data_IF_770549467250
#
_entry.id   IF_770549467250
#
_cell.length_a   1.000
_cell.length_b   1.000
_cell.length_c   1.000
_cell.angle_alpha   90.00
_cell.angle_beta   90.00
_cell.angle_gamma   90.00
#
_symmetry.space_group_name_H-M   'P 1'
#
loop_
_entity.id
_entity.type
_entity.pdbx_description
1 polymer ?
2 non-polymer ?
3 non-polymer ?
4 non-polymer ?
5 non-polymer ?
6 water ?
#
# COMPACT_ATOMS: atom_id res chain seq x y z
N UNK A 44 17.82 1.58 33.93
CA UNK A 44 17.67 2.97 33.50
C UNK A 44 16.23 3.44 33.66
N UNK A 45 15.94 4.65 33.17
CA UNK A 45 14.61 5.24 33.33
C UNK A 45 14.34 6.28 32.25
N UNK A 46 13.07 6.48 31.91
CA UNK A 46 12.74 7.47 30.89
C UNK A 46 12.87 8.88 31.47
N UNK A 47 13.05 9.85 30.58
CA UNK A 47 13.47 11.21 30.92
C UNK A 47 12.84 11.74 32.21
N UNK A 48 13.70 12.05 33.18
CA UNK A 48 13.27 12.59 34.46
C UNK A 48 12.46 13.88 34.25
N UNK A 49 12.79 14.61 33.20
CA UNK A 49 12.29 15.97 33.01
C UNK A 49 10.81 16.06 32.63
N UNK A 50 10.25 14.97 32.11
CA UNK A 50 8.82 14.96 31.74
C UNK A 50 7.96 14.53 32.91
N UNK A 51 8.57 13.84 33.87
CA UNK A 51 7.92 13.47 35.12
C UNK A 51 7.93 14.63 36.10
N UNK A 52 8.68 15.68 35.75
CA UNK A 52 8.62 16.93 36.52
C UNK A 52 7.15 17.36 36.51
N UNK A 53 6.60 17.54 37.70
CA UNK A 53 5.16 17.62 37.88
C UNK A 53 4.50 18.79 37.18
N UNK A 54 5.16 19.94 37.13
CA UNK A 54 4.56 21.12 36.49
C UNK A 54 4.35 20.85 35.01
N UNK A 55 5.32 20.17 34.40
CA UNK A 55 5.26 19.87 32.98
C UNK A 55 4.20 18.81 32.71
N UNK A 56 4.13 17.81 33.60
CA UNK A 56 3.16 16.74 33.47
C UNK A 56 1.74 17.29 33.51
N UNK A 57 1.52 18.28 34.36
CA UNK A 57 0.19 18.86 34.50
C UNK A 57 -0.14 19.74 33.29
N UNK A 58 0.87 20.38 32.74
CA UNK A 58 0.69 21.24 31.58
C UNK A 58 0.37 20.39 30.36
N UNK A 59 1.03 19.24 30.28
CA UNK A 59 0.80 18.29 29.20
C UNK A 59 -0.62 17.73 29.30
N UNK A 60 -1.04 17.43 30.53
CA UNK A 60 -2.38 16.93 30.79
C UNK A 60 -3.45 17.92 30.36
N UNK A 61 -3.22 19.20 30.66
CA UNK A 61 -4.14 20.25 30.26
C UNK A 61 -4.28 20.28 28.73
N UNK A 62 -3.15 20.26 28.05
CA UNK A 62 -3.10 20.30 26.59
C UNK A 62 -3.85 19.12 25.96
N UNK A 63 -3.68 17.94 26.55
CA UNK A 63 -4.43 16.77 26.13
C UNK A 63 -5.93 16.96 26.36
N UNK A 64 -6.28 17.42 27.56
CA UNK A 64 -7.67 17.57 27.96
C UNK A 64 -8.42 18.50 27.02
N UNK A 65 -7.71 19.54 26.59
CA UNK A 65 -8.28 20.62 25.78
C UNK A 65 -7.96 20.46 24.30
N UNK A 66 -7.28 19.38 23.95
CA UNK A 66 -6.83 19.17 22.58
C UNK A 66 -6.22 20.47 22.05
N UNK A 67 -5.22 20.98 22.76
CA UNK A 67 -4.55 22.23 22.43
C UNK A 67 -3.06 21.94 22.26
N UNK A 68 -2.39 22.60 21.30
CA UNK A 68 -0.95 22.34 21.13
C UNK A 68 -0.11 22.85 22.30
N UNK A 69 1.02 22.19 22.52
CA UNK A 69 1.92 22.53 23.61
C UNK A 69 3.36 22.25 23.16
N UNK A 70 4.24 23.23 23.35
CA UNK A 70 5.63 23.11 22.93
C UNK A 70 6.56 23.45 24.09
N UNK A 71 7.56 22.59 24.28
CA UNK A 71 8.55 22.75 25.34
C UNK A 71 9.85 22.15 24.81
N UNK A 72 10.95 22.44 25.48
CA UNK A 72 12.26 21.95 25.05
C UNK A 72 12.32 20.43 24.95
N UNK A 73 11.61 19.75 25.86
CA UNK A 73 11.76 18.32 26.06
C UNK A 73 10.52 17.54 25.61
N UNK A 74 9.50 18.26 25.17
CA UNK A 74 8.28 17.62 24.69
C UNK A 74 7.43 18.56 23.85
N UNK A 75 6.96 18.06 22.72
CA UNK A 75 6.09 18.80 21.84
C UNK A 75 4.86 17.96 21.55
N UNK A 76 3.69 18.57 21.71
CA UNK A 76 2.44 17.91 21.43
C UNK A 76 1.63 18.74 20.44
N UNK A 77 1.20 18.09 19.36
CA UNK A 77 0.42 18.76 18.30
C UNK A 77 -0.87 18.01 18.05
N UNK A 78 -1.87 18.73 17.55
CA UNK A 78 -3.21 18.21 17.33
C UNK A 78 -3.58 18.07 15.86
N UNK A 79 -2.73 18.57 14.98
CA UNK A 79 -3.02 18.55 13.56
C UNK A 79 -2.04 17.63 12.81
N UNK A 80 -2.55 16.67 12.03
CA UNK A 80 -3.96 16.39 11.73
C UNK A 80 -4.68 15.64 12.86
N UNK A 81 -3.91 15.01 13.75
CA UNK A 81 -4.47 14.41 14.96
C UNK A 81 -3.45 14.45 16.09
N UNK A 82 -3.89 14.06 17.28
CA UNK A 82 -3.04 14.18 18.46
C UNK A 82 -1.79 13.31 18.35
N UNK A 83 -0.62 13.93 18.39
CA UNK A 83 0.64 13.19 18.40
C UNK A 83 1.65 13.99 19.22
N UNK A 84 2.59 13.27 19.83
CA UNK A 84 3.59 13.89 20.70
C UNK A 84 4.98 13.34 20.40
N UNK A 85 5.98 14.20 20.57
CA UNK A 85 7.37 13.85 20.32
C UNK A 85 8.18 14.14 21.57
N UNK A 86 8.89 13.13 22.05
CA UNK A 86 9.80 13.28 23.18
C UNK A 86 11.22 12.92 22.73
N UNK A 87 12.05 13.93 22.48
CA UNK A 87 13.44 13.60 22.18
C UNK A 87 14.18 13.21 23.46
N UNK A 88 15.23 12.41 23.33
CA UNK A 88 15.99 11.93 24.49
C UNK A 88 15.07 11.31 25.53
N UNK A 89 14.28 10.35 25.07
CA UNK A 89 13.30 9.66 25.90
C UNK A 89 13.94 8.97 27.10
N UNK A 90 15.03 8.24 26.86
CA UNK A 90 15.75 7.56 27.93
C UNK A 90 17.05 8.26 28.21
N UNK A 91 17.34 8.51 29.49
CA UNK A 91 18.46 9.36 29.85
C UNK A 91 19.83 8.71 29.61
N UNK A 92 19.94 7.43 29.91
CA UNK A 92 21.24 6.75 29.81
C UNK A 92 21.55 6.28 28.39
N UNK A 93 22.60 6.87 27.81
CA UNK A 93 23.07 6.49 26.49
C UNK A 93 23.68 5.09 26.53
N UNK A 94 24.24 4.72 27.68
CA UNK A 94 24.89 3.43 27.80
C UNK A 94 23.84 2.32 27.76
N UNK A 95 22.71 2.56 28.41
CA UNK A 95 21.62 1.59 28.40
C UNK A 95 21.10 1.39 26.98
N UNK A 96 20.99 2.49 26.24
CA UNK A 96 20.47 2.46 24.89
C UNK A 96 21.39 1.75 23.91
N UNK A 97 22.69 1.94 24.08
CA UNK A 97 23.68 1.23 23.28
C UNK A 97 23.67 -0.26 23.63
N UNK A 98 23.45 -0.58 24.90
CA UNK A 98 23.33 -1.97 25.31
C UNK A 98 22.05 -2.59 24.76
N UNK A 99 21.04 -1.74 24.56
CA UNK A 99 19.75 -2.19 24.04
C UNK A 99 19.84 -2.46 22.53
N UNK A 100 20.41 -1.51 21.81
CA UNK A 100 20.67 -1.66 20.39
C UNK A 100 21.38 -2.98 20.12
N UNK A 101 22.43 -3.24 20.91
CA UNK A 101 23.26 -4.44 20.74
C UNK A 101 22.44 -5.71 20.88
N UNK A 102 21.65 -5.79 21.95
CA UNK A 102 20.79 -6.95 22.16
C UNK A 102 19.79 -7.13 21.01
N UNK A 103 19.20 -6.03 20.56
CA UNK A 103 18.20 -6.10 19.50
C UNK A 103 18.82 -6.57 18.19
N UNK A 104 19.97 -6.00 17.84
CA UNK A 104 20.66 -6.34 16.59
C UNK A 104 21.13 -7.78 16.61
N UNK A 105 21.20 -8.37 17.81
CA UNK A 105 21.61 -9.76 17.97
C UNK A 105 20.38 -10.68 18.03
N UNK A 106 19.20 -10.12 17.78
CA UNK A 106 18.01 -10.95 17.63
C UNK A 106 17.90 -11.49 16.22
N UNK A 107 17.06 -12.49 16.03
CA UNK A 107 16.75 -12.96 14.70
C UNK A 107 15.56 -12.16 14.18
N UNK A 108 15.65 -11.72 12.93
CA UNK A 108 14.58 -10.96 12.31
C UNK A 108 13.92 -11.75 11.20
N UNK A 109 12.59 -11.76 11.18
CA UNK A 109 11.84 -12.47 10.15
C UNK A 109 11.08 -11.53 9.20
N UNK A 110 11.06 -11.92 7.93
CA UNK A 110 10.51 -11.09 6.87
C UNK A 110 9.01 -10.91 7.05
N UNK A 111 8.57 -9.66 7.01
CA UNK A 111 7.14 -9.37 7.01
C UNK A 111 6.80 -8.75 5.68
N UNK A 112 5.79 -9.30 5.04
CA UNK A 112 5.40 -8.87 3.71
C UNK A 112 3.92 -9.10 3.48
N UNK A 113 3.27 -8.09 2.89
CA UNK A 113 1.95 -8.25 2.30
C UNK A 113 1.70 -7.05 1.38
N UNK A 114 0.45 -6.69 1.16
CA UNK A 114 0.13 -5.54 0.32
C UNK A 114 0.53 -4.23 1.00
N UNK A 115 0.34 -4.17 2.31
CA UNK A 115 0.51 -2.93 3.07
C UNK A 115 1.97 -2.65 3.44
N UNK A 116 2.76 -3.70 3.62
CA UNK A 116 4.12 -3.49 4.13
C UNK A 116 5.15 -4.47 3.62
N UNK A 117 6.40 -4.06 3.77
CA UNK A 117 7.55 -4.92 3.57
C UNK A 117 8.65 -4.43 4.49
N UNK A 118 9.06 -5.30 5.42
CA UNK A 118 10.12 -4.96 6.37
C UNK A 118 10.50 -6.21 7.17
N UNK A 119 11.40 -6.05 8.14
CA UNK A 119 11.79 -7.16 9.02
C UNK A 119 11.38 -6.88 10.46
N UNK A 120 10.88 -7.92 11.13
CA UNK A 120 10.44 -7.82 12.51
C UNK A 120 11.21 -8.83 13.36
N UNK A 121 11.42 -8.49 14.63
CA UNK A 121 12.26 -9.30 15.49
C UNK A 121 11.52 -10.50 16.05
N UNK A 122 12.30 -11.50 16.49
CA UNK A 122 11.85 -12.46 17.49
C UNK A 122 11.04 -11.63 18.48
N UNK A 123 9.87 -12.10 18.88
CA UNK A 123 9.01 -11.29 19.76
C UNK A 123 9.71 -10.94 21.08
N UNK A 124 9.26 -9.85 21.71
CA UNK A 124 10.01 -9.22 22.80
C UNK A 124 9.35 -9.45 24.16
N UNK A 125 8.13 -9.95 24.15
CA UNK A 125 7.34 -10.02 25.37
C UNK A 125 7.92 -10.96 26.43
N UNK A 126 8.36 -12.15 26.03
CA UNK A 126 8.86 -13.15 26.98
C UNK A 126 10.39 -13.22 26.96
N UNK A 127 10.99 -12.23 26.33
CA UNK A 127 12.41 -12.21 26.06
C UNK A 127 13.20 -11.93 27.34
N UNK A 128 14.25 -12.71 27.60
CA UNK A 128 14.89 -12.69 28.91
C UNK A 128 16.13 -11.81 29.00
N UNK A 129 16.66 -11.38 27.86
CA UNK A 129 17.83 -10.49 27.85
C UNK A 129 17.52 -9.27 28.73
N UNK A 130 18.52 -8.80 29.50
CA UNK A 130 18.22 -7.83 30.54
C UNK A 130 17.82 -6.42 30.08
N UNK A 131 18.38 -5.90 28.99
CA UNK A 131 18.02 -4.54 28.54
C UNK A 131 16.60 -4.52 27.96
N UNK A 132 16.25 -5.56 27.22
CA UNK A 132 14.89 -5.70 26.72
C UNK A 132 13.91 -5.82 27.87
N UNK A 133 14.25 -6.65 28.85
CA UNK A 133 13.42 -6.85 30.02
C UNK A 133 13.15 -5.53 30.73
N UNK A 134 14.21 -4.73 30.88
CA UNK A 134 14.09 -3.43 31.54
C UNK A 134 13.21 -2.47 30.73
N UNK A 135 13.37 -2.50 29.42
CA UNK A 135 12.60 -1.62 28.55
C UNK A 135 11.11 -1.91 28.65
N UNK A 136 10.76 -3.19 28.72
CA UNK A 136 9.36 -3.59 28.86
C UNK A 136 8.74 -2.87 30.04
N UNK A 137 9.47 -2.91 31.15
CA UNK A 137 9.04 -2.30 32.40
C UNK A 137 9.00 -0.78 32.30
N UNK A 138 9.98 -0.18 31.63
CA UNK A 138 10.01 1.26 31.46
C UNK A 138 8.76 1.69 30.71
N UNK A 139 8.40 0.92 29.69
CA UNK A 139 7.31 1.29 28.82
C UNK A 139 5.95 0.97 29.42
N UNK A 140 5.77 -0.28 29.84
CA UNK A 140 4.43 -0.77 30.18
C UNK A 140 4.07 -0.69 31.66
N UNK A 141 4.96 -0.11 32.46
CA UNK A 141 4.64 0.24 33.84
C UNK A 141 4.81 1.74 34.04
N UNK A 142 6.04 2.22 33.90
CA UNK A 142 6.36 3.61 34.23
C UNK A 142 5.75 4.59 33.23
N UNK A 143 6.07 4.41 31.96
CA UNK A 143 5.60 5.34 30.94
C UNK A 143 4.09 5.23 30.77
N UNK A 144 3.57 4.01 30.92
CA UNK A 144 2.14 3.79 30.82
C UNK A 144 1.35 4.53 31.89
N UNK A 145 1.83 4.49 33.13
CA UNK A 145 1.14 5.17 34.21
C UNK A 145 1.15 6.67 33.96
N UNK A 146 2.28 7.17 33.45
CA UNK A 146 2.41 8.58 33.12
C UNK A 146 1.38 8.96 32.04
N UNK A 147 1.32 8.15 30.99
CA UNK A 147 0.38 8.37 29.88
C UNK A 147 -1.06 8.28 30.34
N UNK A 148 -1.35 7.31 31.19
CA UNK A 148 -2.68 7.14 31.75
C UNK A 148 -3.08 8.39 32.53
N UNK A 149 -2.12 8.96 33.26
CA UNK A 149 -2.39 10.13 34.08
C UNK A 149 -2.71 11.34 33.22
N UNK A 150 -1.91 11.59 32.20
CA UNK A 150 -2.09 12.79 31.40
C UNK A 150 -3.24 12.67 30.39
N UNK A 151 -3.52 11.45 29.95
CA UNK A 151 -4.55 11.20 28.97
C UNK A 151 -5.90 10.93 29.63
N UNK A 152 -5.87 10.55 30.91
CA UNK A 152 -7.07 10.13 31.65
C UNK A 152 -7.68 8.86 31.07
N UNK A 153 -6.92 8.18 30.21
CA UNK A 153 -7.30 6.87 29.72
C UNK A 153 -6.72 5.83 30.67
N UNK A 154 -7.54 4.87 31.09
CA UNK A 154 -7.07 3.76 31.91
C UNK A 154 -6.44 2.71 30.98
N UNK A 155 -5.14 2.88 30.72
CA UNK A 155 -4.44 1.99 29.81
C UNK A 155 -4.11 0.68 30.52
N UNK A 156 -4.10 -0.41 29.76
CA UNK A 156 -3.86 -1.74 30.33
C UNK A 156 -2.38 -2.06 30.44
N UNK A 157 -2.07 -3.05 31.26
CA UNK A 157 -0.68 -3.50 31.43
C UNK A 157 -0.22 -4.34 30.24
N UNK A 158 -1.19 -4.83 29.47
CA UNK A 158 -0.93 -5.70 28.32
C UNK A 158 0.29 -5.24 27.52
N UNK A 159 1.29 -6.12 27.44
CA UNK A 159 2.53 -5.82 26.73
C UNK A 159 2.35 -6.10 25.24
N UNK A 160 2.64 -5.08 24.44
CA UNK A 160 2.46 -5.13 23.00
C UNK A 160 3.59 -4.34 22.35
N UNK A 161 4.71 -5.01 22.09
CA UNK A 161 5.88 -4.33 21.55
C UNK A 161 6.70 -5.26 20.66
N UNK A 162 7.27 -4.67 19.62
CA UNK A 162 8.05 -5.41 18.65
C UNK A 162 9.23 -4.54 18.25
N UNK A 163 10.22 -5.16 17.63
CA UNK A 163 11.37 -4.43 17.12
C UNK A 163 11.36 -4.56 15.61
N UNK A 164 11.41 -3.43 14.93
CA UNK A 164 11.31 -3.39 13.50
C UNK A 164 12.61 -2.89 12.89
N UNK A 165 12.94 -3.44 11.73
CA UNK A 165 14.07 -2.98 10.95
C UNK A 165 13.62 -2.71 9.52
N UNK A 166 13.79 -1.47 9.07
CA UNK A 166 13.47 -1.09 7.70
C UNK A 166 14.76 -0.77 6.96
N UNK A 167 15.00 -1.48 5.87
CA UNK A 167 16.16 -1.22 5.03
C UNK A 167 15.69 -0.78 3.65
N UNK A 168 16.63 -0.64 2.71
CA UNK A 168 16.35 -0.16 1.37
C UNK A 168 15.15 -0.86 0.73
N UNK A 169 14.17 -0.06 0.32
CA UNK A 169 12.93 -0.50 -0.35
C UNK A 169 11.80 -0.89 0.60
N UNK A 170 12.10 -1.02 1.89
CA UNK A 170 11.09 -1.38 2.87
C UNK A 170 10.16 -0.19 3.09
N UNK A 171 8.89 -0.47 3.37
CA UNK A 171 7.91 0.58 3.59
C UNK A 171 6.66 0.02 4.25
N UNK A 172 5.95 0.89 4.97
CA UNK A 172 4.69 0.54 5.58
C UNK A 172 3.68 1.63 5.15
N UNK A 173 2.73 1.25 4.31
CA UNK A 173 1.87 2.21 3.65
C UNK A 173 0.73 2.69 4.53
N UNK A 174 -0.07 3.61 3.98
CA UNK A 174 -1.09 4.33 4.74
C UNK A 174 -2.11 3.43 5.45
N UNK A 175 -2.20 3.60 6.78
CA UNK A 175 -3.08 2.79 7.62
C UNK A 175 -3.38 3.56 8.90
N UNK A 176 -4.39 3.11 9.65
CA UNK A 176 -4.85 3.82 10.83
C UNK A 176 -4.63 3.09 12.17
N UNK A 177 -3.93 1.95 12.13
CA UNK A 177 -3.61 1.17 13.35
C UNK A 177 -4.84 0.56 14.02
N UNK A 178 -6.02 0.79 13.46
CA UNK A 178 -7.23 0.40 14.16
C UNK A 178 -7.31 -1.11 14.37
N UNK A 179 -7.47 -1.49 15.63
CA UNK A 179 -7.70 -2.87 16.03
C UNK A 179 -8.27 -2.77 17.43
N UNK A 180 -9.25 -3.61 17.74
CA UNK A 180 -9.96 -3.49 19.01
C UNK A 180 -8.97 -3.54 20.18
N UNK A 181 -8.97 -2.50 21.00
CA UNK A 181 -8.14 -2.44 22.19
C UNK A 181 -6.98 -1.45 22.09
N UNK A 182 -6.49 -1.22 20.88
CA UNK A 182 -5.38 -0.28 20.69
C UNK A 182 -5.85 1.15 20.91
N UNK A 183 -5.19 1.86 21.83
CA UNK A 183 -5.55 3.24 22.12
C UNK A 183 -4.42 4.22 21.83
N UNK A 184 -3.20 3.86 22.20
CA UNK A 184 -2.07 4.75 21.93
C UNK A 184 -0.92 4.03 21.26
N UNK A 185 -0.51 4.56 20.11
CA UNK A 185 0.61 4.00 19.38
C UNK A 185 1.87 4.68 19.90
N UNK A 186 2.97 3.94 19.96
CA UNK A 186 4.26 4.52 20.29
C UNK A 186 5.35 3.92 19.43
N UNK A 187 6.37 4.73 19.12
CA UNK A 187 7.55 4.26 18.43
C UNK A 187 8.78 4.92 19.06
N UNK A 188 9.76 4.10 19.41
CA UNK A 188 11.04 4.58 19.92
C UNK A 188 12.11 4.27 18.88
N UNK A 189 12.74 5.32 18.34
CA UNK A 189 13.73 5.15 17.28
C UNK A 189 15.12 4.93 17.87
N UNK A 190 15.83 3.95 17.33
CA UNK A 190 17.21 3.67 17.72
C UNK A 190 18.08 3.71 16.48
N UNK A 191 17.88 4.75 15.68
CA UNK A 191 18.52 4.86 14.38
C UNK A 191 19.87 5.58 14.46
N UNK A 192 20.76 5.31 13.49
CA UNK A 192 21.96 6.14 13.31
C UNK A 192 21.57 7.53 12.81
N UNK A 193 22.54 8.43 12.61
CA UNK A 193 22.22 9.77 12.09
C UNK A 193 21.33 9.66 10.86
N UNK A 194 20.24 10.42 10.84
CA UNK A 194 19.19 10.20 9.85
C UNK A 194 18.71 11.54 9.31
N UNK A 195 18.35 11.56 8.04
CA UNK A 195 17.81 12.76 7.42
C UNK A 195 16.73 12.35 6.45
N UNK A 196 15.98 13.34 5.97
CA UNK A 196 14.83 13.11 5.11
C UNK A 196 15.20 12.35 3.84
N UNK A 197 16.41 12.56 3.33
CA UNK A 197 16.84 11.95 2.08
C UNK A 197 16.98 10.44 2.20
N UNK A 198 17.12 9.95 3.43
CA UNK A 198 17.27 8.53 3.68
C UNK A 198 15.91 7.84 3.78
N UNK A 199 14.84 8.64 3.76
CA UNK A 199 13.49 8.13 3.81
C UNK A 199 13.11 7.62 5.19
N UNK A 200 12.12 6.72 5.24
CA UNK A 200 11.70 6.13 6.50
C UNK A 200 11.03 7.13 7.42
N UNK A 201 10.42 8.15 6.85
CA UNK A 201 9.77 9.18 7.66
C UNK A 201 8.41 8.67 8.12
N UNK A 202 7.99 9.11 9.30
CA UNK A 202 6.67 8.79 9.81
C UNK A 202 5.75 9.90 9.33
N UNK A 203 4.95 9.60 8.32
CA UNK A 203 4.10 10.61 7.68
C UNK A 203 2.69 10.52 8.23
N UNK A 204 2.10 11.67 8.56
CA UNK A 204 0.74 11.76 9.06
C UNK A 204 -0.18 12.42 8.05
N UNK A 205 -1.36 11.85 7.84
CA UNK A 205 -2.28 12.35 6.81
C UNK A 205 -3.41 13.20 7.36
N UNK A 206 -3.77 14.23 6.60
CA UNK A 206 -5.02 14.94 6.82
C UNK A 206 -6.15 14.05 6.33
N UNK A 207 -7.39 14.46 6.58
CA UNK A 207 -8.54 13.63 6.26
C UNK A 207 -9.61 14.43 5.51
N UNK A 208 -10.40 13.76 4.69
CA UNK A 208 -11.46 14.43 3.91
C UNK A 208 -12.81 14.33 4.60
N UNK A 209 -13.85 14.78 3.91
CA UNK A 209 -15.21 14.79 4.44
C UNK A 209 -15.69 13.38 4.85
N UNK A 210 -15.24 12.36 4.14
CA UNK A 210 -15.72 10.99 4.35
C UNK A 210 -14.81 10.18 5.29
N UNK A 211 -13.99 10.89 6.08
CA UNK A 211 -13.11 10.23 7.06
C UNK A 211 -12.08 9.35 6.37
N UNK A 212 -11.67 9.75 5.16
CA UNK A 212 -10.63 9.04 4.41
C UNK A 212 -9.39 9.93 4.28
N UNK A 213 -8.20 9.32 4.27
CA UNK A 213 -6.96 10.10 4.18
C UNK A 213 -6.88 10.90 2.88
N UNK A 214 -6.38 12.13 2.99
CA UNK A 214 -6.30 13.03 1.85
C UNK A 214 -4.85 13.17 1.40
N UNK A 215 -4.02 13.74 2.26
CA UNK A 215 -2.60 13.89 1.93
C UNK A 215 -1.71 14.06 3.16
N UNK A 216 -0.40 13.96 2.94
CA UNK A 216 0.58 14.07 4.01
C UNK A 216 0.77 15.52 4.40
N UNK A 217 0.57 15.81 5.68
CA UNK A 217 0.67 17.19 6.18
C UNK A 217 1.71 17.32 7.29
N UNK A 218 2.22 16.19 7.76
CA UNK A 218 3.33 16.14 8.71
C UNK A 218 4.22 14.97 8.36
N UNK A 219 5.53 15.19 8.39
CA UNK A 219 6.50 14.15 8.09
C UNK A 219 7.59 14.24 9.15
N UNK A 220 7.64 13.23 10.02
CA UNK A 220 8.57 13.22 11.14
C UNK A 220 9.80 12.38 10.82
N UNK A 221 10.98 12.96 11.08
CA UNK A 221 12.25 12.28 10.83
C UNK A 221 12.72 11.51 12.05
N UNK A 222 12.99 10.21 11.90
CA UNK A 222 13.44 9.48 13.09
C UNK A 222 14.84 9.91 13.51
N UNK A 223 15.11 9.82 14.81
CA UNK A 223 16.43 10.13 15.34
C UNK A 223 16.62 9.36 16.63
N UNK A 224 17.88 9.10 16.97
CA UNK A 224 18.24 8.27 18.10
C UNK A 224 17.59 8.72 19.42
N UNK A 225 16.88 7.80 20.06
CA UNK A 225 16.28 8.03 21.38
C UNK A 225 15.06 8.97 21.34
N UNK A 226 14.55 9.22 20.14
CA UNK A 226 13.31 9.97 20.01
C UNK A 226 12.12 9.02 20.12
N UNK A 227 11.17 9.36 20.99
CA UNK A 227 9.92 8.63 21.09
C UNK A 227 8.77 9.46 20.51
N UNK A 228 7.93 8.82 19.70
CA UNK A 228 6.72 9.45 19.19
C UNK A 228 5.53 8.62 19.64
N UNK A 229 4.46 9.27 20.08
CA UNK A 229 3.22 8.55 20.35
C UNK A 229 2.02 9.35 19.87
N UNK A 230 0.93 8.63 19.60
CA UNK A 230 -0.28 9.26 19.11
C UNK A 230 -1.50 8.40 19.37
N UNK A 231 -2.66 9.03 19.25
CA UNK A 231 -3.92 8.38 19.56
C UNK A 231 -4.40 7.58 18.35
N UNK A 232 -4.85 6.35 18.58
CA UNK A 232 -5.44 5.55 17.53
C UNK A 232 -6.91 5.89 17.45
N UNK A 233 -7.35 6.33 16.28
CA UNK A 233 -8.72 6.78 16.07
C UNK A 233 -9.09 6.53 14.62
N UNK A 234 -10.35 6.79 14.24
CA UNK A 234 -10.77 6.59 12.85
C UNK A 234 -10.05 7.50 11.86
N UNK A 235 -9.31 8.49 12.35
CA UNK A 235 -8.60 9.44 11.48
C UNK A 235 -7.07 9.37 11.63
N UNK A 236 -6.56 8.44 12.45
CA UNK A 236 -5.12 8.40 12.72
C UNK A 236 -4.35 7.72 11.60
N UNK A 237 -4.49 8.24 10.39
CA UNK A 237 -3.82 7.68 9.21
C UNK A 237 -2.37 8.10 9.10
N UNK A 238 -1.50 7.12 8.87
CA UNK A 238 -0.07 7.37 8.83
C UNK A 238 0.65 6.30 8.01
N UNK A 239 1.88 6.61 7.61
CA UNK A 239 2.72 5.61 6.97
C UNK A 239 4.18 5.78 7.39
N UNK A 240 4.97 4.74 7.12
CA UNK A 240 6.41 4.84 7.13
C UNK A 240 6.87 4.90 5.67
N UNK A 241 7.43 6.03 5.25
CA UNK A 241 7.81 6.21 3.86
C UNK A 241 8.95 5.26 3.52
N UNK A 242 9.09 4.92 2.23
CA UNK A 242 10.12 3.99 1.79
C UNK A 242 11.52 4.43 2.25
N UNK A 243 12.28 3.52 2.84
CA UNK A 243 13.70 3.77 3.16
C UNK A 243 14.53 3.75 1.88
N UNK A 244 15.28 4.83 1.66
CA UNK A 244 16.01 5.01 0.41
C UNK A 244 17.51 4.79 0.61
N UNK A 245 17.98 4.85 1.86
CA UNK A 245 19.38 4.60 2.15
C UNK A 245 19.67 3.14 1.80
N UNK A 246 20.76 2.91 1.08
CA UNK A 246 21.15 1.56 0.70
C UNK A 246 22.13 0.98 1.70
N UNK A 247 22.66 1.86 2.56
CA UNK A 247 23.67 1.46 3.53
C UNK A 247 23.07 1.26 4.92
N UNK A 248 22.20 2.17 5.34
CA UNK A 248 21.76 2.22 6.74
C UNK A 248 20.43 1.52 7.02
N UNK A 249 20.26 1.14 8.28
CA UNK A 249 19.14 0.34 8.73
C UNK A 249 18.33 1.11 9.77
N UNK A 250 17.03 1.26 9.51
CA UNK A 250 16.13 2.02 10.39
C UNK A 250 15.58 1.11 11.47
N UNK A 251 16.12 1.24 12.67
CA UNK A 251 15.79 0.34 13.78
C UNK A 251 14.87 1.02 14.80
N UNK A 252 13.81 0.33 15.21
CA UNK A 252 12.85 0.90 16.15
C UNK A 252 12.22 -0.14 17.07
N UNK A 253 11.72 0.34 18.21
CA UNK A 253 10.78 -0.41 19.04
C UNK A 253 9.42 0.25 18.89
N UNK A 254 8.38 -0.54 18.62
CA UNK A 254 7.07 0.03 18.38
C UNK A 254 5.98 -0.85 18.97
N UNK A 255 4.81 -0.28 19.20
CA UNK A 255 3.71 -1.07 19.71
C UNK A 255 2.54 -0.20 20.14
N UNK A 256 1.71 -0.74 21.03
CA UNK A 256 0.54 -0.03 21.48
C UNK A 256 0.26 -0.20 22.95
N UNK A 257 -0.19 0.88 23.57
CA UNK A 257 -0.83 0.79 24.87
C UNK A 257 -2.29 0.50 24.62
N UNK A 258 -2.78 -0.53 25.29
CA UNK A 258 -4.15 -0.96 25.10
C UNK A 258 -5.10 -0.23 26.05
N UNK A 259 -6.33 -0.09 25.63
CA UNK A 259 -7.33 0.59 26.41
C UNK A 259 -8.71 0.23 25.91
N UNK A 260 -9.74 0.84 26.50
CA UNK A 260 -11.14 0.52 26.17
C UNK A 260 -11.44 0.78 24.69
N UNK A 261 -12.25 -0.09 24.10
CA UNK A 261 -12.59 -0.01 22.69
C UNK A 261 -13.46 1.21 22.40
N UNK A 262 -12.98 2.09 21.52
CA UNK A 262 -13.73 3.27 21.12
C UNK A 262 -14.90 2.90 20.21
N UNK A 263 -15.40 3.91 19.50
CA UNK A 263 -16.55 3.77 18.63
C UNK A 263 -16.13 4.12 17.21
N UNK A 264 -15.96 3.12 16.36
CA UNK A 264 -15.63 3.37 14.97
C UNK A 264 -16.95 3.68 14.23
N UNK A 265 -16.94 4.71 13.36
CA UNK A 265 -18.18 5.06 12.64
C UNK A 265 -18.50 4.01 11.58
N UNK A 266 -19.65 4.14 10.88
CA UNK A 266 -19.98 3.15 9.86
C UNK A 266 -18.94 3.06 8.74
N UNK A 267 -18.67 1.84 8.28
CA UNK A 267 -17.71 1.63 7.21
C UNK A 267 -18.13 2.39 5.96
N UNK A 268 -17.23 3.23 5.45
CA UNK A 268 -17.53 4.03 4.28
C UNK A 268 -17.28 3.24 3.00
N UNK A 269 -18.26 3.26 2.10
CA UNK A 269 -18.17 2.57 0.82
C UNK A 269 -18.11 3.59 -0.30
N UNK A 270 -17.03 3.56 -1.07
CA UNK A 270 -16.88 4.49 -2.18
C UNK A 270 -18.00 4.31 -3.17
N UNK A 271 -18.36 5.39 -3.89
CA UNK A 271 -19.22 5.26 -5.07
C UNK A 271 -18.62 4.26 -6.06
N UNK A 272 -19.35 3.18 -6.38
CA UNK A 272 -18.86 2.22 -7.37
C UNK A 272 -18.48 2.90 -8.69
N UNK A 273 -17.35 2.50 -9.27
CA UNK A 273 -16.96 3.02 -10.58
C UNK A 273 -18.03 2.67 -11.61
N UNK A 274 -18.47 3.68 -12.40
CA UNK A 274 -19.47 3.40 -13.45
C UNK A 274 -19.05 2.27 -14.37
N UNK A 275 -19.99 1.39 -14.69
CA UNK A 275 -19.76 0.31 -15.64
C UNK A 275 -20.59 0.63 -16.86
N UNK A 276 -20.27 0.00 -17.98
CA UNK A 276 -20.99 0.26 -19.22
C UNK A 276 -21.06 -1.01 -20.06
N UNK A 277 -22.14 -1.17 -20.84
CA UNK A 277 -22.21 -2.33 -21.73
C UNK A 277 -21.18 -2.19 -22.85
N UNK A 278 -21.07 -3.18 -23.72
CA UNK A 278 -20.08 -3.13 -24.80
C UNK A 278 -20.40 -2.00 -25.78
N UNK A 279 -19.37 -1.51 -26.45
CA UNK A 279 -19.57 -0.60 -27.56
C UNK A 279 -20.03 -1.44 -28.76
N UNK A 280 -21.24 -1.17 -29.28
CA UNK A 280 -21.71 -1.98 -30.40
C UNK A 280 -20.75 -1.97 -31.58
N UNK A 281 -20.70 -3.07 -32.30
CA UNK A 281 -19.78 -3.23 -33.41
C UNK A 281 -20.22 -2.43 -34.61
N UNK A 282 -19.32 -1.62 -35.15
CA UNK A 282 -19.52 -1.00 -36.45
C UNK A 282 -18.51 -1.61 -37.41
N UNK A 283 -17.26 -1.19 -37.31
CA UNK A 283 -16.20 -1.73 -38.17
C UNK A 283 -15.54 -2.92 -37.50
N UNK A 284 -15.05 -3.85 -38.31
CA UNK A 284 -14.29 -4.99 -37.79
C UNK A 284 -12.97 -4.47 -37.23
N UNK A 285 -12.62 -4.90 -36.03
CA UNK A 285 -11.51 -4.30 -35.30
C UNK A 285 -10.55 -5.36 -34.75
N UNK A 286 -11.00 -6.61 -34.63
CA UNK A 286 -10.16 -7.67 -34.05
C UNK A 286 -8.97 -8.05 -34.92
N UNK A 287 -9.23 -8.26 -36.20
CA UNK A 287 -8.21 -8.84 -37.07
C UNK A 287 -7.09 -7.84 -37.35
N UNK A 288 -7.39 -6.56 -37.10
CA UNK A 288 -6.39 -5.52 -37.22
C UNK A 288 -5.53 -5.39 -35.95
N UNK A 289 -6.05 -5.87 -34.83
CA UNK A 289 -5.41 -5.67 -33.54
C UNK A 289 -4.82 -6.93 -32.91
N UNK A 290 -5.49 -8.06 -33.09
CA UNK A 290 -5.15 -9.26 -32.34
C UNK A 290 -4.28 -10.25 -33.12
N UNK A 291 -3.34 -10.87 -32.40
CA UNK A 291 -2.52 -11.96 -32.93
C UNK A 291 -3.43 -13.08 -33.49
N UNK A 292 -3.32 -13.37 -34.81
CA UNK A 292 -4.21 -14.34 -35.48
C UNK A 292 -4.29 -15.69 -34.78
N UNK A 293 -3.18 -16.11 -34.17
CA UNK A 293 -3.14 -17.35 -33.41
C UNK A 293 -4.34 -17.44 -32.47
N UNK A 294 -4.68 -16.33 -31.84
CA UNK A 294 -5.72 -16.29 -30.82
C UNK A 294 -7.12 -16.16 -31.42
N UNK A 295 -7.18 -15.87 -32.70
CA UNK A 295 -8.46 -15.78 -33.42
C UNK A 295 -8.78 -17.08 -34.15
N UNK A 296 -8.02 -18.13 -33.86
CA UNK A 296 -8.30 -19.44 -34.41
C UNK A 296 -9.20 -20.19 -33.45
N UNK A 297 -10.29 -20.73 -33.97
CA UNK A 297 -11.31 -21.38 -33.14
C UNK A 297 -10.76 -22.56 -32.34
N UNK A 298 -9.93 -23.38 -32.96
CA UNK A 298 -9.42 -24.58 -32.30
C UNK A 298 -8.46 -24.18 -31.18
N UNK A 299 -7.73 -23.09 -31.39
CA UNK A 299 -6.82 -22.62 -30.37
C UNK A 299 -7.66 -22.04 -29.22
N UNK A 300 -8.82 -21.48 -29.56
CA UNK A 300 -9.69 -20.88 -28.54
C UNK A 300 -10.27 -21.92 -27.59
N UNK A 301 -10.64 -23.09 -28.11
CA UNK A 301 -11.23 -24.12 -27.24
C UNK A 301 -10.16 -24.69 -26.31
N UNK A 302 -8.92 -24.74 -26.80
CA UNK A 302 -7.79 -25.18 -26.00
C UNK A 302 -7.53 -24.17 -24.88
N UNK A 303 -7.64 -22.89 -25.21
CA UNK A 303 -7.46 -21.82 -24.23
C UNK A 303 -8.51 -21.95 -23.15
N UNK A 304 -9.76 -22.16 -23.58
CA UNK A 304 -10.86 -22.24 -22.64
C UNK A 304 -10.74 -23.47 -21.77
N UNK A 305 -10.23 -24.56 -22.34
CA UNK A 305 -10.00 -25.77 -21.57
C UNK A 305 -9.04 -25.49 -20.43
N UNK A 306 -7.92 -24.85 -20.75
CA UNK A 306 -6.91 -24.51 -19.77
C UNK A 306 -7.45 -23.50 -18.75
N UNK A 307 -8.22 -22.54 -19.24
CA UNK A 307 -8.74 -21.46 -18.41
C UNK A 307 -9.72 -21.96 -17.35
N UNK A 308 -10.54 -22.95 -17.72
CA UNK A 308 -11.60 -23.44 -16.84
C UNK A 308 -11.07 -24.24 -15.66
N UNK A 309 -9.86 -24.79 -15.82
CA UNK A 309 -9.23 -25.56 -14.76
C UNK A 309 -8.68 -24.65 -13.67
N UNK A 310 -7.98 -23.61 -14.08
CA UNK A 310 -7.27 -22.73 -13.16
C UNK A 310 -7.92 -21.36 -13.04
N UNK A 311 -8.90 -21.07 -13.91
CA UNK A 311 -9.58 -19.77 -13.89
C UNK A 311 -8.58 -18.63 -14.07
N UNK A 312 -7.52 -18.89 -14.83
CA UNK A 312 -6.58 -17.84 -15.21
C UNK A 312 -5.80 -18.30 -16.42
N UNK A 313 -5.35 -17.35 -17.23
CA UNK A 313 -4.42 -17.67 -18.31
C UNK A 313 -3.61 -16.44 -18.67
N UNK A 314 -2.49 -16.68 -19.35
CA UNK A 314 -1.59 -15.63 -19.77
C UNK A 314 -1.32 -15.84 -21.24
N UNK A 315 -1.65 -14.84 -22.05
CA UNK A 315 -1.49 -14.93 -23.50
C UNK A 315 -0.40 -13.98 -23.96
N UNK A 316 0.74 -14.55 -24.36
CA UNK A 316 1.88 -13.74 -24.81
C UNK A 316 1.65 -13.19 -26.21
N UNK A 317 2.29 -12.07 -26.52
CA UNK A 317 2.20 -11.44 -27.83
C UNK A 317 0.72 -11.35 -28.26
N UNK A 318 -0.09 -10.74 -27.41
CA UNK A 318 -1.54 -10.71 -27.63
C UNK A 318 -1.93 -9.80 -28.79
N UNK A 319 -1.37 -8.59 -28.81
CA UNK A 319 -1.61 -7.68 -29.93
C UNK A 319 -0.63 -7.98 -31.07
N UNK A 320 -1.04 -7.70 -32.30
CA UNK A 320 -0.12 -7.72 -33.42
C UNK A 320 0.99 -6.72 -33.10
N UNK A 321 2.25 -7.08 -33.39
CA UNK A 321 3.36 -6.17 -33.09
C UNK A 321 3.21 -4.81 -33.77
N UNK A 322 2.64 -4.78 -34.98
CA UNK A 322 2.42 -3.53 -35.68
C UNK A 322 1.66 -2.54 -34.79
N UNK A 323 0.62 -3.02 -34.13
CA UNK A 323 -0.21 -2.18 -33.27
C UNK A 323 0.45 -1.95 -31.93
N UNK A 324 1.01 -3.02 -31.35
CA UNK A 324 1.64 -2.91 -30.04
C UNK A 324 2.70 -1.81 -30.01
N UNK A 325 3.50 -1.73 -31.07
CA UNK A 325 4.56 -0.75 -31.14
C UNK A 325 4.02 0.66 -31.31
N UNK A 326 2.92 0.78 -32.04
CA UNK A 326 2.31 2.09 -32.23
C UNK A 326 1.73 2.56 -30.90
N UNK A 327 1.20 1.61 -30.13
CA UNK A 327 0.65 1.91 -28.80
C UNK A 327 1.77 2.39 -27.85
N UNK A 328 2.86 1.64 -27.78
CA UNK A 328 4.00 1.99 -26.93
C UNK A 328 4.63 3.31 -27.41
N UNK A 329 4.66 3.49 -28.72
CA UNK A 329 5.17 4.72 -29.33
C UNK A 329 4.41 5.95 -28.82
N UNK A 330 3.08 5.83 -28.76
CA UNK A 330 2.23 6.93 -28.31
C UNK A 330 2.41 7.18 -26.82
N UNK A 331 2.50 6.10 -26.04
CA UNK A 331 2.72 6.21 -24.61
C UNK A 331 4.08 6.81 -24.30
N UNK A 332 5.07 6.51 -25.15
CA UNK A 332 6.45 6.92 -24.90
C UNK A 332 6.80 8.25 -25.53
N UNK A 333 6.09 8.62 -26.60
CA UNK A 333 6.43 9.83 -27.36
C UNK A 333 5.24 10.76 -27.64
N UNK A 334 4.05 10.39 -27.17
CA UNK A 334 2.84 11.14 -27.48
C UNK A 334 2.33 11.99 -26.33
N UNK A 335 1.23 12.70 -26.58
CA UNK A 335 0.58 13.52 -25.56
C UNK A 335 -0.47 12.71 -24.80
N UNK A 336 -0.26 12.53 -23.49
CA UNK A 336 -1.25 11.85 -22.65
C UNK A 336 -1.41 12.63 -21.34
N UNK A 337 -2.65 12.84 -20.94
CA UNK A 337 -2.96 13.55 -19.69
C UNK A 337 -3.24 12.56 -18.60
N UNK A 338 -2.39 12.56 -17.57
CA UNK A 338 -2.52 11.65 -16.43
C UNK A 338 -3.11 12.39 -15.23
N UNK A 339 -3.87 11.65 -14.42
CA UNK A 339 -4.35 12.16 -13.14
C UNK A 339 -4.02 11.09 -12.08
N UNK A 340 -3.76 11.53 -10.86
CA UNK A 340 -3.44 10.64 -9.76
C UNK A 340 -4.72 10.17 -9.08
N UNK A 341 -4.79 8.88 -8.80
CA UNK A 341 -5.95 8.28 -8.15
C UNK A 341 -5.63 8.00 -6.69
N UNK A 342 -6.61 8.21 -5.82
CA UNK A 342 -6.49 7.88 -4.41
C UNK A 342 -7.81 7.26 -3.94
N UNK A 343 -8.05 7.25 -2.61
CA UNK A 343 -7.17 7.80 -1.58
C UNK A 343 -6.05 6.81 -1.13
N UNK A 344 -5.01 7.32 -0.44
CA UNK A 344 -3.79 6.60 -0.05
C UNK A 344 -3.99 5.28 0.70
N UNK A 345 -5.12 5.13 1.38
CA UNK A 345 -5.40 3.91 2.12
C UNK A 345 -6.04 2.85 1.24
N UNK A 346 -6.17 3.14 -0.06
CA UNK A 346 -6.69 2.17 -1.00
C UNK A 346 -5.80 2.03 -2.22
N UNK A 347 -5.29 3.16 -2.71
CA UNK A 347 -4.59 3.17 -3.99
C UNK A 347 -3.76 4.41 -4.24
N UNK A 348 -2.73 4.26 -5.06
CA UNK A 348 -1.98 5.40 -5.60
C UNK A 348 -1.36 5.01 -6.94
N UNK A 349 -1.91 5.55 -8.03
CA UNK A 349 -1.36 5.34 -9.36
C UNK A 349 -1.92 6.41 -10.30
N UNK A 350 -1.47 6.39 -11.55
CA UNK A 350 -1.90 7.37 -12.53
C UNK A 350 -2.84 6.73 -13.54
N UNK A 351 -3.85 7.49 -13.94
CA UNK A 351 -4.86 7.03 -14.87
C UNK A 351 -4.97 8.06 -16.00
N UNK A 352 -5.11 7.58 -17.23
CA UNK A 352 -5.19 8.46 -18.39
C UNK A 352 -6.58 9.05 -18.54
N UNK A 353 -6.64 10.31 -18.97
CA UNK A 353 -7.89 10.96 -19.33
C UNK A 353 -8.28 10.45 -20.70
N UNK A 354 -9.22 9.51 -20.73
CA UNK A 354 -9.47 8.68 -21.90
C UNK A 354 -9.96 9.48 -23.12
N UNK A 355 -10.69 10.55 -22.86
CA UNK A 355 -11.30 11.33 -23.96
C UNK A 355 -10.25 12.16 -24.70
N UNK A 356 -9.11 12.40 -24.05
CA UNK A 356 -8.08 13.28 -24.62
C UNK A 356 -6.88 12.50 -25.16
N UNK A 357 -7.07 11.19 -25.35
CA UNK A 357 -5.97 10.33 -25.73
C UNK A 357 -5.66 10.47 -27.22
N UNK A 358 -4.41 10.18 -27.61
CA UNK A 358 -4.06 10.03 -29.03
C UNK A 358 -4.88 8.89 -29.62
N UNK A 359 -5.24 9.00 -30.90
CA UNK A 359 -6.17 8.09 -31.56
C UNK A 359 -5.86 6.61 -31.33
N UNK A 360 -4.60 6.23 -31.45
CA UNK A 360 -4.20 4.82 -31.34
C UNK A 360 -4.49 4.28 -29.94
N UNK A 361 -4.37 5.15 -28.94
CA UNK A 361 -4.68 4.76 -27.56
C UNK A 361 -6.18 4.83 -27.29
N UNK A 362 -6.85 5.80 -27.90
CA UNK A 362 -8.31 5.83 -27.87
C UNK A 362 -8.85 4.54 -28.46
N UNK A 363 -8.32 4.14 -29.60
CA UNK A 363 -8.79 2.93 -30.29
C UNK A 363 -8.44 1.65 -29.51
N UNK A 364 -7.33 1.63 -28.80
CA UNK A 364 -6.96 0.45 -28.03
C UNK A 364 -7.95 0.29 -26.88
N UNK A 365 -8.35 1.40 -26.28
CA UNK A 365 -9.39 1.38 -25.24
C UNK A 365 -10.71 0.90 -25.84
N UNK A 366 -11.07 1.43 -27.01
CA UNK A 366 -12.32 1.02 -27.66
C UNK A 366 -12.28 -0.48 -27.97
N UNK A 367 -11.11 -0.99 -28.31
CA UNK A 367 -10.95 -2.42 -28.56
C UNK A 367 -11.41 -3.20 -27.34
N UNK A 368 -10.94 -2.78 -26.17
CA UNK A 368 -11.24 -3.50 -24.95
C UNK A 368 -12.65 -3.30 -24.44
N UNK A 369 -13.33 -2.28 -24.98
CA UNK A 369 -14.72 -2.01 -24.68
C UNK A 369 -15.65 -2.62 -25.73
N UNK A 370 -15.06 -3.19 -26.78
CA UNK A 370 -15.83 -3.51 -27.99
C UNK A 370 -16.62 -4.80 -27.83
N UNK A 371 -17.80 -4.82 -28.45
CA UNK A 371 -18.62 -6.02 -28.56
C UNK A 371 -17.78 -7.23 -28.98
N UNK A 372 -16.91 -7.03 -29.96
CA UNK A 372 -16.11 -8.13 -30.52
C UNK A 372 -15.20 -8.77 -29.49
N UNK A 373 -14.64 -7.94 -28.61
CA UNK A 373 -13.75 -8.46 -27.59
C UNK A 373 -14.54 -9.14 -26.48
N UNK A 374 -15.68 -8.58 -26.12
CA UNK A 374 -16.56 -9.24 -25.16
C UNK A 374 -16.80 -10.67 -25.62
N UNK A 375 -17.05 -10.84 -26.92
CA UNK A 375 -17.33 -12.15 -27.46
C UNK A 375 -16.07 -13.04 -27.43
N UNK A 376 -14.93 -12.45 -27.79
CA UNK A 376 -13.67 -13.18 -27.80
C UNK A 376 -13.35 -13.71 -26.40
N UNK A 377 -13.49 -12.85 -25.39
CA UNK A 377 -13.24 -13.25 -24.01
C UNK A 377 -14.19 -14.35 -23.54
N UNK A 378 -15.41 -14.35 -24.06
CA UNK A 378 -16.34 -15.43 -23.80
C UNK A 378 -15.76 -16.70 -24.37
N UNK A 379 -15.22 -16.61 -25.58
CA UNK A 379 -14.62 -17.76 -26.24
C UNK A 379 -13.37 -18.28 -25.49
N UNK A 380 -12.63 -17.37 -24.85
CA UNK A 380 -11.43 -17.73 -24.08
C UNK A 380 -11.76 -18.35 -22.73
N UNK A 381 -12.88 -17.95 -22.14
CA UNK A 381 -13.13 -18.23 -20.72
C UNK A 381 -14.34 -19.12 -20.46
N UNK A 382 -15.30 -19.14 -21.37
CA UNK A 382 -16.52 -19.90 -21.14
C UNK A 382 -17.51 -19.11 -20.30
N UNK A 383 -17.16 -17.85 -20.00
CA UNK A 383 -18.08 -16.93 -19.36
C UNK A 383 -19.05 -16.35 -20.41
N UNK A 384 -20.21 -15.92 -19.96
CA UNK A 384 -21.24 -15.34 -20.81
C UNK A 384 -21.11 -13.82 -20.81
N UNK A 385 -20.22 -13.30 -21.65
CA UNK A 385 -20.00 -11.85 -21.77
C UNK A 385 -20.57 -11.29 -23.07
N UNK A 386 -21.25 -12.14 -23.83
CA UNK A 386 -21.89 -11.73 -25.07
C UNK A 386 -23.01 -12.72 -25.41
N UNK A 387 -24.08 -12.22 -26.05
CA UNK A 387 -25.28 -13.04 -26.27
C UNK A 387 -25.08 -14.12 -27.33
N UNK A 388 -24.03 -13.99 -28.14
CA UNK A 388 -23.70 -14.99 -29.15
C UNK A 388 -22.74 -16.05 -28.62
N UNK A 389 -22.35 -15.93 -27.35
CA UNK A 389 -21.50 -16.94 -26.74
C UNK A 389 -22.39 -18.04 -26.13
N UNK A 390 -21.92 -19.30 -26.14
CA UNK A 390 -22.73 -20.41 -25.62
C UNK A 390 -23.17 -20.26 -24.17
N UNK A 391 -24.11 -21.12 -23.75
CA UNK A 391 -24.79 -21.00 -22.47
C UNK A 391 -24.03 -21.72 -21.36
CA UNK A 450 -31.46 -11.79 -19.00
C UNK A 450 -30.52 -10.77 -18.37
N UNK A 451 -29.26 -11.17 -18.21
CA UNK A 451 -28.23 -10.30 -17.63
C UNK A 451 -27.48 -9.56 -18.74
N UNK A 452 -27.20 -8.28 -18.52
CA UNK A 452 -26.45 -7.48 -19.48
C UNK A 452 -24.97 -7.39 -19.09
N UNK A 453 -24.06 -7.99 -19.88
CA UNK A 453 -22.64 -7.94 -19.51
C UNK A 453 -22.08 -6.51 -19.52
N UNK A 454 -21.11 -6.23 -18.65
CA UNK A 454 -20.63 -4.86 -18.48
C UNK A 454 -19.14 -4.85 -18.24
N UNK A 455 -18.52 -3.70 -18.43
CA UNK A 455 -17.11 -3.56 -18.17
C UNK A 455 -16.77 -2.19 -17.61
N UNK A 456 -15.60 -2.10 -16.98
CA UNK A 456 -15.01 -0.82 -16.63
C UNK A 456 -13.55 -0.95 -17.03
N UNK A 457 -12.92 0.15 -17.40
CA UNK A 457 -11.53 0.08 -17.82
C UNK A 457 -10.77 1.38 -17.69
N UNK A 458 -9.45 1.26 -17.57
CA UNK A 458 -8.62 2.44 -17.50
C UNK A 458 -7.23 2.15 -18.05
N UNK A 459 -6.59 3.19 -18.56
CA UNK A 459 -5.21 3.10 -19.01
C UNK A 459 -4.36 3.64 -17.87
N UNK A 460 -3.48 2.79 -17.33
CA UNK A 460 -2.75 3.13 -16.11
C UNK A 460 -1.26 3.33 -16.36
N UNK A 461 -0.66 4.24 -15.61
CA UNK A 461 0.80 4.39 -15.58
C UNK A 461 1.28 4.09 -14.16
N UNK A 462 2.26 3.20 -14.08
CA UNK A 462 2.82 2.73 -12.82
C UNK A 462 4.27 3.16 -12.72
N UNK A 463 4.63 3.76 -11.59
CA UNK A 463 6.02 4.12 -11.34
C UNK A 463 6.28 4.10 -9.84
N UNK A 464 7.51 4.47 -9.46
CA UNK A 464 7.99 4.40 -8.09
C UNK A 464 7.02 5.10 -7.14
N UNK A 465 6.65 4.43 -6.06
CA UNK A 465 5.73 5.01 -5.09
C UNK A 465 4.28 4.55 -5.26
N UNK A 466 3.94 4.03 -6.44
CA UNK A 466 2.58 3.61 -6.72
C UNK A 466 2.23 2.24 -6.13
N UNK A 467 0.93 2.03 -5.88
CA UNK A 467 0.45 0.80 -5.26
C UNK A 467 -1.07 0.74 -5.22
N UNK A 468 -1.60 -0.45 -4.91
CA UNK A 468 -2.96 -0.57 -4.43
C UNK A 468 -2.94 -1.48 -3.21
N UNK A 469 -3.98 -1.38 -2.40
CA UNK A 469 -4.09 -2.17 -1.18
C UNK A 469 -5.39 -2.97 -1.20
N UNK A 470 -5.45 -4.02 -0.37
CA UNK A 470 -6.70 -4.73 -0.10
C UNK A 470 -7.71 -3.85 0.66
N UNK A 471 -8.95 -3.84 0.20
CA UNK A 471 -10.02 -3.08 0.84
C UNK A 471 -10.62 -3.86 2.02
N UNK A 476 -19.20 -7.81 -2.46
CA UNK A 476 -18.24 -8.67 -3.14
C UNK A 476 -18.87 -9.25 -4.40
N UNK A 477 -18.04 -9.50 -5.41
CA UNK A 477 -18.56 -9.81 -6.74
C UNK A 477 -17.65 -10.73 -7.55
N UNK A 478 -18.26 -11.58 -8.38
CA UNK A 478 -17.53 -12.34 -9.39
C UNK A 478 -17.12 -11.40 -10.51
N UNK A 479 -15.92 -11.57 -11.02
CA UNK A 479 -15.45 -10.69 -12.09
C UNK A 479 -14.26 -11.28 -12.84
N UNK A 480 -14.13 -10.89 -14.11
CA UNK A 480 -12.97 -11.24 -14.92
C UNK A 480 -12.07 -10.03 -15.05
N UNK A 481 -10.85 -10.15 -14.53
CA UNK A 481 -9.83 -9.11 -14.65
C UNK A 481 -9.05 -9.32 -15.93
N UNK A 482 -8.72 -8.22 -16.60
CA UNK A 482 -7.90 -8.25 -17.80
C UNK A 482 -6.78 -7.22 -17.65
N UNK A 483 -5.57 -7.60 -18.03
CA UNK A 483 -4.45 -6.68 -18.05
C UNK A 483 -3.63 -6.90 -19.32
N UNK A 484 -3.34 -5.84 -20.05
CA UNK A 484 -2.35 -5.85 -21.12
C UNK A 484 -1.21 -4.87 -20.76
N UNK A 485 0.01 -5.39 -20.65
CA UNK A 485 1.17 -4.60 -20.22
C UNK A 485 1.89 -3.95 -21.41
N UNK A 486 2.32 -2.71 -21.25
CA UNK A 486 3.14 -2.03 -22.25
C UNK A 486 4.39 -1.42 -21.61
N UNK A 487 5.52 -1.54 -22.29
CA UNK A 487 6.73 -0.84 -21.90
C UNK A 487 7.36 -1.29 -20.59
N UNK A 488 7.47 -2.60 -20.39
CA UNK A 488 8.07 -3.12 -19.16
C UNK A 488 9.11 -4.22 -19.38
N UNK A 489 9.85 -4.13 -20.47
CA UNK A 489 10.92 -5.08 -20.72
C UNK A 489 11.97 -4.91 -19.63
N UNK A 490 12.45 -6.02 -19.09
CA UNK A 490 13.45 -5.98 -18.04
C UNK A 490 12.86 -5.63 -16.68
N UNK A 491 11.55 -5.56 -16.59
CA UNK A 491 10.92 -5.32 -15.30
C UNK A 491 11.14 -6.54 -14.42
N UNK A 492 11.53 -6.30 -13.17
CA UNK A 492 11.87 -7.37 -12.22
C UNK A 492 10.87 -7.43 -11.06
N UNK A 493 10.58 -8.65 -10.56
CA UNK A 493 9.66 -8.76 -9.41
C UNK A 493 10.16 -7.97 -8.21
N UNK A 494 11.47 -7.87 -8.05
CA UNK A 494 12.05 -7.15 -6.91
C UNK A 494 11.68 -5.66 -6.92
N UNK A 495 11.20 -5.16 -8.06
CA UNK A 495 10.81 -3.77 -8.20
C UNK A 495 9.44 -3.50 -7.63
N UNK A 496 8.67 -4.57 -7.39
CA UNK A 496 7.25 -4.42 -7.10
C UNK A 496 6.51 -4.18 -8.40
N UNK A 497 5.22 -3.85 -8.32
CA UNK A 497 4.42 -3.60 -9.50
C UNK A 497 3.73 -4.82 -10.08
N UNK A 498 3.99 -6.00 -9.52
CA UNK A 498 3.27 -7.20 -9.93
C UNK A 498 1.87 -7.16 -9.31
N UNK A 499 0.95 -7.94 -9.87
CA UNK A 499 -0.39 -8.02 -9.31
C UNK A 499 -0.51 -9.36 -8.61
N UNK A 500 -0.91 -9.34 -7.34
CA UNK A 500 -1.02 -10.55 -6.55
C UNK A 500 -2.48 -10.84 -6.22
N UNK A 501 -2.92 -12.08 -6.43
CA UNK A 501 -4.27 -12.49 -6.06
C UNK A 501 -4.20 -13.32 -4.80
N UNK A 502 -5.10 -13.06 -3.86
CA UNK A 502 -5.10 -13.77 -2.59
C UNK A 502 -6.50 -14.24 -2.18
N UNK A 503 -6.55 -15.22 -1.30
CA UNK A 503 -7.79 -15.69 -0.71
C UNK A 503 -8.17 -14.76 0.45
N UNK A 504 -9.45 -14.44 0.57
CA UNK A 504 -9.89 -13.47 1.56
C UNK A 504 -9.76 -14.00 2.98
N UNK A 505 -9.50 -13.11 3.92
CA UNK A 505 -9.34 -13.49 5.31
C UNK A 505 -8.18 -14.46 5.50
N UNK A 506 -7.24 -14.40 4.58
CA UNK A 506 -6.10 -15.32 4.59
C UNK A 506 -4.83 -14.64 4.08
N UNK A 507 -3.70 -15.30 4.29
CA UNK A 507 -2.39 -14.79 3.91
C UNK A 507 -1.84 -15.58 2.72
N UNK A 508 -2.72 -16.31 2.04
CA UNK A 508 -2.32 -17.23 0.98
C UNK A 508 -2.40 -16.62 -0.41
N UNK A 509 -1.25 -16.53 -1.08
CA UNK A 509 -1.17 -16.04 -2.44
C UNK A 509 -1.61 -17.15 -3.39
N UNK A 510 -2.55 -16.82 -4.27
CA UNK A 510 -3.10 -17.81 -5.19
C UNK A 510 -2.47 -17.69 -6.54
N UNK A 511 -2.02 -16.49 -6.86
CA UNK A 511 -1.48 -16.18 -8.18
C UNK A 511 -0.71 -14.88 -8.17
N UNK A 512 0.32 -14.81 -9.01
CA UNK A 512 1.09 -13.59 -9.19
C UNK A 512 1.18 -13.31 -10.69
N UNK A 513 0.82 -12.10 -11.06
CA UNK A 513 0.94 -11.65 -12.45
C UNK A 513 2.10 -10.65 -12.57
N UNK A 514 3.07 -10.97 -13.41
CA UNK A 514 4.25 -10.15 -13.58
C UNK A 514 4.21 -9.35 -14.87
N UNK A 515 4.47 -8.04 -14.80
CA UNK A 515 4.48 -7.22 -16.02
C UNK A 515 5.39 -7.81 -17.11
N UNK A 516 4.81 -8.07 -18.27
CA UNK A 516 5.53 -8.59 -19.42
C UNK A 516 4.91 -7.98 -20.67
N UNK A 517 5.72 -7.39 -21.52
CA UNK A 517 5.24 -6.58 -22.64
C UNK A 517 4.37 -7.39 -23.61
N UNK A 518 3.19 -6.84 -23.91
CA UNK A 518 2.25 -7.43 -24.87
C UNK A 518 1.74 -8.80 -24.41
N UNK A 519 1.82 -9.06 -23.11
CA UNK A 519 1.16 -10.23 -22.54
C UNK A 519 -0.19 -9.81 -21.95
N UNK A 520 -1.22 -10.57 -22.27
CA UNK A 520 -2.55 -10.35 -21.75
C UNK A 520 -2.80 -11.34 -20.64
N UNK A 521 -3.04 -10.85 -19.42
CA UNK A 521 -3.42 -11.71 -18.31
C UNK A 521 -4.93 -11.65 -18.16
N UNK A 522 -5.56 -12.82 -18.05
CA UNK A 522 -7.00 -12.93 -17.77
C UNK A 522 -7.19 -13.74 -16.50
N UNK A 523 -7.83 -13.16 -15.50
CA UNK A 523 -8.00 -13.84 -14.21
C UNK A 523 -9.43 -13.67 -13.68
N UNK A 524 -10.11 -14.78 -13.47
CA UNK A 524 -11.45 -14.77 -12.92
C UNK A 524 -11.39 -14.75 -11.40
N UNK A 525 -12.11 -13.81 -10.79
CA UNK A 525 -12.19 -13.70 -9.33
C UNK A 525 -13.55 -14.17 -8.84
N UNK A 526 -13.58 -14.98 -7.79
CA UNK A 526 -14.83 -15.28 -7.10
C UNK A 526 -14.97 -14.24 -5.99
N UNK A 527 -15.99 -14.40 -5.15
CA UNK A 527 -16.25 -13.44 -4.05
C UNK A 527 -15.27 -13.56 -2.89
N UNK A 528 -14.55 -14.67 -2.82
CA UNK A 528 -13.59 -14.90 -1.75
C UNK A 528 -12.14 -14.71 -2.24
N UNK A 529 -12.00 -13.96 -3.33
CA UNK A 529 -10.69 -13.73 -3.94
C UNK A 529 -10.49 -12.24 -4.20
N UNK A 530 -9.34 -11.73 -3.75
CA UNK A 530 -9.01 -10.32 -3.89
C UNK A 530 -7.66 -10.16 -4.57
N UNK A 531 -7.31 -8.92 -4.90
CA UNK A 531 -6.07 -8.66 -5.62
C UNK A 531 -5.48 -7.31 -5.22
N UNK A 532 -4.19 -7.15 -5.48
CA UNK A 532 -3.56 -5.85 -5.30
C UNK A 532 -2.29 -5.75 -6.12
N UNK A 533 -1.86 -4.53 -6.38
CA UNK A 533 -0.64 -4.27 -7.09
C UNK A 533 0.38 -3.80 -6.07
N UNK A 534 1.46 -4.57 -5.92
CA UNK A 534 2.42 -4.30 -4.86
C UNK A 534 3.22 -3.03 -5.08
N UNK A 535 3.40 -2.28 -4.00
CA UNK A 535 4.19 -1.05 -3.99
C UNK A 535 5.45 -1.13 -4.85
N UNK A 536 5.60 -0.16 -5.74
CA UNK A 536 6.77 -0.10 -6.64
C UNK A 536 7.85 0.72 -5.97
N UNK A 537 8.99 0.09 -5.71
CA UNK A 537 10.06 0.69 -4.91
C UNK A 537 11.20 1.25 -5.76
N UNK A 538 12.18 1.82 -5.08
CA UNK A 538 13.25 2.57 -5.74
C UNK A 538 14.28 1.72 -6.48
N UNK A 539 14.23 0.39 -6.33
CA UNK A 539 15.07 -0.47 -7.17
C UNK A 539 14.63 -0.33 -8.62
N UNK A 540 13.36 0.00 -8.82
CA UNK A 540 12.82 0.15 -10.18
C UNK A 540 13.61 1.21 -10.98
N UNK A 541 14.31 2.10 -10.29
CA UNK A 541 15.15 3.08 -10.95
C UNK A 541 16.30 2.44 -11.73
N UNK A 542 16.64 1.19 -11.41
CA UNK A 542 17.65 0.45 -12.15
C UNK A 542 17.23 0.31 -13.62
N UNK A 543 15.94 0.50 -13.88
CA UNK A 543 15.39 0.46 -15.24
C UNK A 543 16.10 1.45 -16.16
N UNK A 544 16.50 2.59 -15.60
CA UNK A 544 17.09 3.68 -16.38
C UNK A 544 18.52 3.42 -16.85
N UNK A 545 19.18 2.43 -16.24
CA UNK A 545 20.49 2.02 -16.72
C UNK A 545 20.36 1.44 -18.12
N UNK A 546 19.16 0.96 -18.45
CA UNK A 546 18.90 0.29 -19.72
C UNK A 546 18.04 1.18 -20.63
N UNK A 547 16.95 1.69 -20.07
CA UNK A 547 16.05 2.62 -20.77
C UNK A 547 16.03 3.95 -20.01
N UNK A 548 16.99 4.85 -20.32
CA UNK A 548 17.16 6.08 -19.54
C UNK A 548 15.98 7.03 -19.62
N UNK A 549 15.22 6.98 -20.71
CA UNK A 549 14.10 7.90 -20.92
C UNK A 549 12.78 7.29 -20.54
N UNK A 550 12.81 6.19 -19.77
CA UNK A 550 11.60 5.55 -19.32
C UNK A 550 11.51 5.62 -17.81
N UNK A 551 10.28 5.76 -17.33
CA UNK A 551 10.00 5.75 -15.91
C UNK A 551 8.78 4.88 -15.67
N UNK A 552 9.01 3.67 -15.16
CA UNK A 552 7.94 2.75 -14.87
C UNK A 552 7.39 2.07 -16.11
N UNK A 553 6.11 1.73 -16.09
CA UNK A 553 5.47 1.05 -17.21
C UNK A 553 3.98 1.37 -17.24
N UNK A 554 3.27 0.84 -18.24
CA UNK A 554 1.86 1.13 -18.44
C UNK A 554 1.09 -0.16 -18.57
N UNK A 555 -0.21 -0.11 -18.28
CA UNK A 555 -1.10 -1.22 -18.63
C UNK A 555 -2.50 -0.74 -19.02
N UNK A 556 -3.22 -1.62 -19.72
CA UNK A 556 -4.64 -1.48 -19.91
C UNK A 556 -5.29 -2.44 -18.93
N UNK A 557 -6.10 -1.92 -18.01
CA UNK A 557 -6.69 -2.71 -16.94
C UNK A 557 -8.21 -2.65 -17.06
N UNK A 558 -8.80 -3.79 -17.40
CA UNK A 558 -10.25 -3.87 -17.56
C UNK A 558 -10.85 -4.92 -16.63
N UNK A 559 -12.13 -4.74 -16.30
CA UNK A 559 -12.86 -5.73 -15.53
C UNK A 559 -14.19 -5.96 -16.22
N UNK A 560 -14.54 -7.23 -16.42
CA UNK A 560 -15.77 -7.62 -17.11
C UNK A 560 -16.68 -8.38 -16.16
N UNK A 561 -17.99 -8.11 -16.27
CA UNK A 561 -19.01 -8.72 -15.43
C UNK A 561 -20.03 -9.45 -16.30
N UNK A 562 -20.41 -10.65 -15.90
CA UNK A 562 -21.47 -11.38 -16.59
C UNK A 562 -22.81 -10.68 -16.36
#
# INVERSE_FOLDING_TARGET
MGSSHHHHHHSSGLVPRGSHMNGKRPAEPGPARVGKKGKKEVMAEFSDAVTEETLKKQVAEAWSRRTPFSHEVIVMDMDPFLHCVIPNFIQSQDFLEGLQKELMNLDFHEKYNDLYKFQQSDDLKKRREPHISTLRKILFEDFRSWLSDISKIDLESTIDMSCAKYEFTDALLCHDDELEGRRIAFILYLVPPWDRSMGGTLDLYSIDEHFQPKQIVKSLIPSWNKLVFFEVSPVSFHQVSEVLSEEKSRLSISGWFHGPSLTRPPNYFEPPIPRSPHIPQDHEILYDWINPTYLDMDYQVQIQEEFEESSEILLKEFLKPEKFTKVCEALEHGHVEWSSRGPPNKRFYEKAEESKLPEILKECMKLFRSEALFLLLSNFTGLKLHFLAPSEEDEMNDKKEAETTDITEEGTSHSPPEPENNQMAISNNSQQSNEQTDPEPEENETKKESSVPMCQGELRHWKTGHYTLIHDHSKAEFALDLILYCGCEGWEPEYGGFTSYIAKGEDEELLTVNPESNSLALVYRDRETLKFVKHINHRSLEQKKTFPNRTGFWDFSFIYYE
#
